data_IF_081840915147
#
_entry.id   IF_081840915147
#
_cell.length_a   1.000
_cell.length_b   1.000
_cell.length_c   1.000
_cell.angle_alpha   90.00
_cell.angle_beta   90.00
_cell.angle_gamma   90.00
#
_symmetry.space_group_name_H-M   'P 1'
#
loop_
_entity.id
_entity.type
_entity.pdbx_description
1 polymer ?
#
# COMPACT_ATOMS: atom_id res chain seq x y z
N UNK A 1 -8.66 34.42 13.75
CA UNK A 1 -8.76 32.69 13.57
C UNK A 1 -7.85 31.88 13.74
N UNK A 2 -7.40 31.22 14.23
CA UNK A 2 -5.99 30.18 14.50
C UNK A 2 -5.90 29.17 13.47
N UNK A 3 -4.48 29.18 12.90
CA UNK A 3 -4.32 27.73 12.09
C UNK A 3 -3.99 27.07 13.48
N UNK A 4 -4.78 26.42 13.83
CA UNK A 4 -4.07 24.81 14.27
C UNK A 4 -2.64 23.85 13.58
N UNK A 5 -1.68 24.59 14.44
CA UNK A 5 -0.32 23.55 13.61
C UNK A 5 -0.60 22.50 13.86
N UNK A 6 -1.19 21.23 13.44
CA UNK A 6 -1.41 20.50 13.19
C UNK A 6 0.29 19.88 14.13
N UNK A 7 -0.30 18.74 15.43
CA UNK A 7 1.44 18.41 16.03
C UNK A 7 2.41 17.91 15.12
N UNK A 8 3.58 18.08 15.16
CA UNK A 8 4.67 17.64 14.48
C UNK A 8 4.96 16.16 15.16
N UNK A 9 4.47 14.83 14.23
CA UNK A 9 4.62 13.77 15.01
C UNK A 9 6.52 13.60 14.80
N UNK A 10 6.98 13.77 16.11
CA UNK A 10 8.39 13.35 15.98
C UNK A 10 8.93 11.87 15.85
N UNK A 11 7.83 11.11 15.33
CA UNK A 11 8.27 9.55 15.08
C UNK A 11 9.26 9.19 13.87
N UNK A 12 9.70 8.16 13.78
CA UNK A 12 10.77 8.30 12.59
C UNK A 12 10.00 6.92 11.72
N UNK A 13 9.20 7.88 11.00
CA UNK A 13 8.28 7.13 9.55
C UNK A 13 9.34 6.52 8.96
N UNK A 14 9.30 5.43 7.93
CA UNK A 14 9.59 5.39 7.28
C UNK A 14 8.69 4.96 5.64
N UNK A 15 8.76 6.06 4.40
CA UNK A 15 7.83 5.65 3.67
C UNK A 15 8.26 4.17 3.08
N UNK A 16 7.25 3.90 2.74
CA UNK A 16 7.06 2.70 1.97
C UNK A 16 7.30 2.68 0.60
N UNK A 17 6.89 3.69 0.01
CA UNK A 17 6.75 4.31 -1.18
C UNK A 17 7.13 5.59 -1.55
N UNK A 18 7.70 5.68 -2.97
CA UNK A 18 8.19 7.26 -3.38
C UNK A 18 7.69 8.06 -3.75
N UNK A 19 6.60 7.49 -4.52
CA UNK A 19 5.51 8.55 -4.84
C UNK A 19 5.58 7.90 -6.61
N UNK A 20 6.67 7.32 -7.26
CA UNK A 20 7.07 6.93 -8.66
C UNK A 20 7.16 5.87 -8.91
N UNK A 21 7.86 4.81 -8.05
CA UNK A 21 8.07 3.61 -8.05
C UNK A 21 7.69 2.43 -7.74
N UNK A 22 7.72 1.11 -7.57
CA UNK A 22 7.36 0.10 -7.17
C UNK A 22 8.29 -0.25 -6.69
N UNK A 23 9.55 0.13 -6.31
CA UNK A 23 10.88 -0.27 -5.51
C UNK A 23 10.21 -0.46 -4.26
N UNK A 24 10.85 -2.12 -3.62
CA UNK A 24 10.54 -2.53 -2.39
C UNK A 24 9.03 -3.32 -2.54
N UNK A 25 8.77 -3.17 -3.96
CA UNK A 25 7.35 -3.90 -3.94
C UNK A 25 7.65 -5.35 -4.66
N UNK A 26 7.09 -6.31 -4.66
CA UNK A 26 7.07 -7.45 -5.40
C UNK A 26 5.62 -8.08 -5.34
N UNK A 27 5.49 -8.53 -6.49
CA UNK A 27 4.19 -9.21 -6.44
C UNK A 27 3.77 -11.00 -6.32
N UNK A 28 3.07 -11.28 -5.57
CA UNK A 28 2.57 -12.78 -5.34
C UNK A 28 1.69 -13.19 -5.68
N UNK A 29 1.31 -14.20 -6.34
CA UNK A 29 0.01 -14.98 -6.33
C UNK A 29 -0.53 -15.05 -7.84
N UNK A 30 -1.51 -14.62 -8.08
CA UNK A 30 -2.47 -14.37 -9.83
C UNK A 30 -2.09 -13.41 -10.18
N UNK A 31 -2.61 -12.93 -11.15
CA UNK A 31 -2.21 -12.24 -12.49
C UNK A 31 -2.71 -10.70 -12.40
N UNK A 32 -3.01 -10.62 -11.90
CA UNK A 32 -3.73 -8.73 -10.97
C UNK A 32 -2.48 -8.03 -11.33
N UNK A 33 -2.03 -7.01 -12.13
CA UNK A 33 -1.65 -5.90 -12.19
C UNK A 33 -0.84 -4.79 -11.29
N UNK A 34 0.02 -4.60 -11.08
CA UNK A 34 0.31 -3.03 -9.98
C UNK A 34 0.93 -2.25 -11.10
N UNK A 35 0.62 -1.00 -11.00
CA UNK A 35 1.47 0.53 -11.81
C UNK A 35 1.26 1.43 -10.78
N UNK A 36 2.45 2.49 -10.97
CA UNK A 36 2.48 3.78 -10.35
C UNK A 36 1.32 4.32 -11.25
N UNK A 37 0.83 5.42 -10.66
CA UNK A 37 -0.26 5.81 -11.52
C UNK A 37 -0.74 7.27 -10.52
N UNK A 38 -0.05 8.80 -10.94
CA UNK A 38 -0.92 10.03 -10.05
C UNK A 38 -0.46 9.73 -8.80
N UNK A 39 1.15 9.30 -8.61
CA UNK A 39 1.39 9.29 -7.07
C UNK A 39 0.80 8.54 -6.49
N UNK A 40 0.33 7.39 -6.97
CA UNK A 40 0.03 6.12 -5.83
C UNK A 40 -0.21 4.58 -6.64
N UNK A 41 -0.15 3.60 -6.00
CA UNK A 41 0.37 2.32 -6.39
C UNK A 41 -1.69 1.72 -6.92
N UNK A 42 -1.89 1.74 -7.99
CA UNK A 42 -3.06 1.28 -8.54
C UNK A 42 -2.89 -0.23 -9.09
N UNK A 43 -3.55 -1.13 -8.01
CA UNK A 43 -3.82 -2.19 -8.76
C UNK A 43 -5.43 -2.50 -9.21
N UNK A 44 -5.10 -2.98 -10.64
CA UNK A 44 -5.86 -4.15 -11.42
C UNK A 44 -6.62 -5.36 -11.39
N UNK A 45 -7.42 -5.50 -11.04
CA UNK A 45 -7.72 -6.80 -10.87
C UNK A 45 -8.18 -7.54 -12.37
N UNK A 46 -7.81 -8.76 -12.24
CA UNK A 46 -8.31 -9.52 -13.48
C UNK A 46 -8.85 -10.60 -12.96
N UNK A 47 -9.95 -10.92 -13.61
CA UNK A 47 -11.29 -12.25 -13.29
C UNK A 47 -10.74 -13.55 -13.40
N UNK A 48 -11.39 -14.31 -12.77
CA UNK A 48 -10.58 -15.83 -13.03
C UNK A 48 -9.64 -16.16 -12.81
N UNK A 49 -8.90 -15.51 -11.77
CA UNK A 49 -7.24 -15.74 -11.75
C UNK A 49 -7.63 -15.62 -9.88
N UNK A 50 -6.52 -16.21 -9.31
CA UNK A 50 -6.66 -16.56 -7.60
C UNK A 50 -6.22 -14.72 -7.29
N UNK A 51 -6.33 -14.66 -6.05
CA UNK A 51 -5.88 -13.93 -5.34
C UNK A 51 -3.90 -13.08 -5.65
N UNK A 52 -3.98 -12.03 -5.28
CA UNK A 52 -3.17 -11.90 -6.01
C UNK A 52 -2.45 -10.40 -4.88
N UNK A 53 -1.28 -10.36 -4.67
CA UNK A 53 -0.54 -9.66 -3.70
C UNK A 53 0.51 -8.75 -3.84
N UNK A 54 0.66 -7.34 -3.74
CA UNK A 54 1.53 -6.42 -3.39
C UNK A 54 2.08 -6.11 -1.80
N UNK A 55 3.19 -7.06 -2.40
CA UNK A 55 4.21 -6.96 -0.78
C UNK A 55 4.97 -6.36 -0.83
N UNK A 56 6.05 -5.63 0.37
CA UNK A 56 7.29 -5.25 0.53
C UNK A 56 7.94 -6.62 0.75
N UNK A 57 9.28 -5.92 0.50
CA UNK A 57 10.39 -6.90 0.34
C UNK A 57 11.05 -6.63 1.90
N UNK A 58 10.86 -6.31 2.59
CA UNK A 58 11.31 -6.18 3.84
C UNK A 58 9.95 -6.55 4.86
N UNK A 59 11.01 -7.20 5.93
CA UNK A 59 9.30 -7.88 7.39
C UNK A 59 9.77 -6.98 8.23
N UNK A 60 8.54 -6.58 8.70
CA UNK A 60 8.33 -5.71 9.79
C UNK A 60 7.55 -6.64 10.90
N UNK A 61 8.55 -6.31 12.07
CA UNK A 61 7.88 -6.62 13.56
C UNK A 61 7.01 -5.90 14.08
N UNK A 62 7.15 -4.71 15.20
CA UNK A 62 5.89 -3.73 15.67
C UNK A 62 6.35 -2.95 14.59
N UNK A 63 4.97 -2.17 14.21
CA UNK A 63 5.28 -1.03 13.62
C UNK A 63 3.57 -0.18 13.85
N UNK A 64 3.80 0.97 13.42
CA UNK A 64 2.55 1.82 13.14
C UNK A 64 2.68 2.03 11.31
N UNK A 65 1.29 1.29 10.74
CA UNK A 65 1.31 1.76 9.61
C UNK A 65 -0.13 2.83 9.32
N UNK A 66 0.56 3.97 8.59
CA UNK A 66 -0.39 4.77 7.84
C UNK A 66 -0.35 5.06 6.53
N UNK A 67 -1.57 5.09 5.52
CA UNK A 67 -1.56 4.86 4.52
C UNK A 67 -3.11 5.37 3.81
N UNK A 68 -2.97 5.78 2.99
CA UNK A 68 -4.42 6.48 2.60
C UNK A 68 -4.88 5.00 1.39
N UNK A 69 -6.23 4.68 1.27
CA UNK A 69 -6.62 3.54 0.39
C UNK A 69 -7.97 4.13 -0.19
N UNK A 70 -8.07 3.45 -1.06
CA UNK A 70 -9.31 3.66 -2.25
C UNK A 70 -9.54 2.14 -2.91
N UNK A 71 -10.59 1.30 -2.28
CA UNK A 71 -11.21 0.59 -3.60
C UNK A 71 -12.87 0.90 -4.09
N UNK A 72 -12.64 0.20 -5.41
CA UNK A 72 -13.95 0.51 -5.86
C UNK A 72 -14.84 -0.39 -5.26
N UNK A 73 -16.16 0.37 -5.10
CA UNK A 73 -17.36 -0.66 -4.65
C UNK A 73 -17.75 -1.86 -5.02
N UNK A 74 -17.21 -2.35 -6.32
CA UNK A 74 -17.61 -3.57 -6.82
C UNK A 74 -16.67 -4.54 -6.55
N UNK A 75 -15.15 -4.55 -5.92
CA UNK A 75 -13.93 -5.07 -5.89
C UNK A 75 -13.97 -5.26 -4.16
N UNK A 76 -13.22 -6.15 -4.41
CA UNK A 76 -12.76 -7.13 -2.88
C UNK A 76 -10.95 -6.50 -2.80
N UNK A 77 -10.97 -5.90 -1.57
CA UNK A 77 -9.42 -5.24 -1.41
C UNK A 77 -9.14 -5.18 0.21
N UNK A 78 -8.00 -5.46 0.25
CA UNK A 78 -7.26 -5.47 2.00
C UNK A 78 -6.41 -5.60 2.00
N UNK A 79 -5.52 -5.03 3.16
CA UNK A 79 -4.57 -4.57 3.96
C UNK A 79 -3.94 -6.03 4.87
N UNK A 80 -3.14 -7.44 4.09
CA UNK A 80 -2.78 -8.16 5.30
C UNK A 80 -1.50 -7.65 5.89
N UNK A 81 -1.42 -7.88 7.01
CA UNK A 81 0.09 -7.85 7.88
C UNK A 81 0.06 -9.23 8.76
N UNK A 82 1.77 -9.78 8.95
CA UNK A 82 1.78 -10.82 9.41
C UNK A 82 1.24 -12.31 8.20
N UNK A 83 1.28 -12.12 7.13
CA UNK A 83 0.87 -12.95 6.48
C UNK A 83 1.34 -13.64 5.98
N UNK A 84 2.47 -15.14 5.98
CA UNK A 84 3.44 -15.78 6.11
C UNK A 84 2.83 -16.99 5.37
#
# INVERSE_FOLDING_TARGET
MSCAETPKDDAPWVDLFDGETLKGWHKLGGDATYAVKEGAIVGTTTHNTPNTFLTTDEMYSDFILELDYKVDSTMNSGIQIRSN
#
